data_IF_510116073084
#
_entry.id   IF_510116073084
#
_cell.length_a   1.000
_cell.length_b   1.000
_cell.length_c   1.000
_cell.angle_alpha   90.00
_cell.angle_beta   90.00
_cell.angle_gamma   90.00
#
_symmetry.space_group_name_H-M   'P 1'
#
loop_
_entity.id
_entity.type
_entity.pdbx_description
1 polymer ?
#
# COMPACT_ATOMS: atom_id res chain seq x y z
N UNK A 1 -8.59 1.37 9.18
CA UNK A 1 -7.55 1.11 10.46
C UNK A 1 -6.56 -0.04 9.32
N UNK A 2 -5.10 0.02 9.58
CA UNK A 2 -4.21 -0.79 8.94
C UNK A 2 -4.83 -2.27 9.31
N UNK A 3 -5.28 -2.74 10.51
CA UNK A 3 -5.05 -4.00 10.76
C UNK A 3 -6.73 -5.02 10.05
N UNK A 4 -7.44 -4.05 9.64
CA UNK A 4 -8.77 -4.72 9.19
C UNK A 4 -8.47 -4.24 7.71
N UNK A 5 -7.90 -3.61 6.96
CA UNK A 5 -8.26 -3.35 6.01
C UNK A 5 -7.12 -3.13 5.05
N UNK A 6 -5.81 -2.42 5.59
CA UNK A 6 -4.35 -2.45 4.80
C UNK A 6 -3.73 -3.85 4.40
N UNK A 7 -3.95 -4.39 5.70
CA UNK A 7 -2.95 -5.62 5.85
C UNK A 7 -3.46 -6.75 5.20
N UNK A 8 -4.68 -7.09 5.33
CA UNK A 8 -5.45 -8.16 4.21
C UNK A 8 -5.23 -7.47 2.81
N UNK A 9 -5.42 -6.25 2.60
CA UNK A 9 -5.18 -6.04 1.16
C UNK A 9 -3.49 -6.00 1.01
N UNK A 10 -2.70 -5.44 1.08
CA UNK A 10 -1.17 -6.09 0.96
C UNK A 10 -0.98 -7.28 0.84
N UNK A 11 -1.24 -7.76 2.18
CA UNK A 11 -0.25 -9.41 2.23
C UNK A 11 -1.34 -10.27 0.69
N UNK A 12 -2.59 -9.74 0.33
CA UNK A 12 -3.19 -10.69 -0.51
C UNK A 12 -2.80 -10.74 -2.11
N UNK A 13 -2.12 -8.59 -2.26
CA UNK A 13 -2.27 -8.87 -3.74
C UNK A 13 -0.87 -7.99 -3.75
N UNK A 14 0.13 -7.42 -2.86
CA UNK A 14 1.36 -7.05 -3.11
C UNK A 14 2.66 -7.52 -2.26
N UNK A 15 2.55 -8.23 -1.39
CA UNK A 15 3.34 -8.74 -0.27
C UNK A 15 4.14 -9.85 -1.14
N UNK A 16 3.29 -10.75 -2.33
CA UNK A 16 3.99 -11.76 -2.84
C UNK A 16 5.36 -11.59 -3.45
N UNK A 17 5.40 -10.46 -3.93
CA UNK A 17 6.53 -9.63 -4.35
C UNK A 17 7.32 -8.43 -3.49
N UNK A 18 6.72 -8.06 -2.24
CA UNK A 18 6.92 -6.81 -1.47
C UNK A 18 7.12 -7.43 -0.30
N UNK A 19 7.92 -8.69 0.15
CA UNK A 19 8.21 -9.09 1.53
C UNK A 19 9.36 -9.13 2.00
N UNK A 20 9.79 -9.85 3.03
CA UNK A 20 11.27 -9.90 3.15
C UNK A 20 12.29 -10.66 2.55
N UNK A 21 12.43 -11.47 1.76
CA UNK A 21 12.78 -12.93 1.03
C UNK A 21 12.67 -11.74 -0.48
N UNK A 22 12.01 -11.72 -1.16
CA UNK A 22 11.53 -10.87 -2.43
C UNK A 22 11.22 -9.79 -2.14
N UNK A 23 12.40 -8.93 -1.88
CA UNK A 23 11.89 -7.16 -1.77
C UNK A 23 12.00 -6.19 -3.24
N UNK A 24 11.05 -6.83 -4.50
CA UNK A 24 11.17 -6.10 -5.23
C UNK A 24 11.13 -4.28 -4.99
N UNK A 25 12.45 -4.03 -5.78
CA UNK A 25 13.11 -2.24 -5.25
C UNK A 25 13.17 -2.01 -4.06
N UNK A 26 13.55 -3.13 -3.14
CA UNK A 26 13.74 -2.65 -2.11
C UNK A 26 12.93 -2.27 -0.68
N UNK A 27 11.38 -2.53 -1.36
CA UNK A 27 10.28 -2.48 -0.44
C UNK A 27 9.78 -3.18 0.14
N UNK A 28 9.84 -3.80 1.30
CA UNK A 28 9.35 -4.91 2.14
C UNK A 28 7.68 -4.54 2.84
N UNK A 29 6.34 -5.21 2.85
CA UNK A 29 5.18 -4.36 3.04
C UNK A 29 4.80 -5.59 4.06
N UNK A 30 5.74 -6.40 4.61
CA UNK A 30 4.84 -8.02 5.17
C UNK A 30 4.56 -7.81 6.19
N UNK A 31 5.26 -6.44 7.30
CA UNK A 31 4.76 -5.62 8.47
C UNK A 31 4.55 -4.40 8.58
N UNK A 32 3.92 -4.08 9.48
CA UNK A 32 3.72 -2.56 9.77
C UNK A 32 5.03 -2.00 9.90
N UNK A 33 6.23 -2.06 10.76
CA UNK A 33 7.55 -1.88 10.95
C UNK A 33 8.28 -1.91 9.52
N UNK A 34 8.07 -3.02 8.74
CA UNK A 34 8.79 -2.67 7.90
C UNK A 34 8.23 -2.16 6.68
N UNK A 35 7.21 -1.97 6.48
CA UNK A 35 6.23 -0.76 5.85
C UNK A 35 6.47 0.87 6.02
N UNK A 36 6.95 1.14 7.09
CA UNK A 36 7.15 2.46 8.00
C UNK A 36 7.54 3.51 6.96
N UNK A 37 8.91 3.16 6.39
CA UNK A 37 9.87 3.63 5.33
C UNK A 37 9.54 4.27 4.14
N UNK A 38 8.15 3.56 3.85
CA UNK A 38 7.32 3.62 2.32
C UNK A 38 5.92 4.44 2.49
N UNK A 39 5.66 4.72 3.71
CA UNK A 39 4.69 5.98 4.30
C UNK A 39 4.95 6.94 5.05
N UNK A 40 6.10 7.21 5.55
CA UNK A 40 7.08 8.40 6.43
C UNK A 40 6.75 9.52 6.06
N UNK A 41 6.38 9.98 4.79
CA UNK A 41 5.68 11.47 4.59
C UNK A 41 4.39 11.69 5.41
N UNK A 42 3.65 11.03 5.41
CA UNK A 42 1.81 11.23 5.15
C UNK A 42 1.78 11.61 4.74
N UNK A 43 1.87 12.26 3.72
CA UNK A 43 1.27 12.83 2.58
C UNK A 43 1.30 12.15 1.31
N UNK A 44 0.81 13.06 0.06
CA UNK A 44 0.85 12.50 -1.05
C UNK A 44 1.93 11.74 -2.11
N UNK A 45 3.27 12.36 -1.52
CA UNK A 45 4.21 12.29 -1.80
C UNK A 45 5.12 10.33 -1.44
N UNK A 46 4.37 10.42 -0.36
CA UNK A 46 4.70 9.06 0.42
C UNK A 46 4.76 8.05 -0.81
N UNK A 47 5.92 7.03 -1.20
CA UNK A 47 5.95 6.23 -1.66
C UNK A 47 5.21 4.79 -1.85
N UNK A 48 4.46 4.76 -0.87
CA UNK A 48 3.34 3.56 -1.19
C UNK A 48 2.19 4.49 -2.04
N UNK A 49 1.64 5.77 -1.94
CA UNK A 49 0.90 6.56 -2.49
C UNK A 49 1.24 6.79 -4.00
N UNK A 50 2.67 7.61 -3.86
CA UNK A 50 3.06 7.48 -5.69
C UNK A 50 3.37 6.40 -6.24
N UNK A 51 3.54 5.69 -6.33
CA UNK A 51 3.49 3.83 -6.51
C UNK A 51 2.17 3.63 -7.22
N UNK A 52 1.36 3.40 -6.23
CA UNK A 52 -0.26 3.18 -6.55
C UNK A 52 -1.26 3.77 -7.18
N UNK A 53 -1.03 5.03 -6.81
CA UNK A 53 -2.23 6.64 -7.72
C UNK A 53 -2.07 6.37 -9.06
N UNK A 54 -2.76 6.78 -10.31
CA UNK A 54 -2.95 6.77 -11.36
C UNK A 54 -1.66 7.26 -12.07
N UNK A 55 -1.17 6.77 -13.35
CA UNK A 55 0.21 6.88 -13.62
C UNK A 55 1.32 6.32 -12.43
N UNK A 56 1.24 5.75 -11.36
CA UNK A 56 2.49 5.04 -11.03
C UNK A 56 2.56 3.83 -11.23
N UNK A 57 3.66 3.37 -10.82
CA UNK A 57 4.42 2.05 -12.11
C UNK A 57 3.88 1.01 -11.29
N UNK A 58 2.77 0.74 -9.71
CA UNK A 58 2.38 0.07 -9.17
C UNK A 58 1.09 -0.12 -9.32
N UNK A 59 -0.03 1.40 -10.13
CA UNK A 59 -1.32 0.96 -10.39
C UNK A 59 -2.07 0.29 -11.09
N UNK A 60 -0.95 -0.82 -12.30
CA UNK A 60 -1.57 -1.62 -13.15
C UNK A 60 -1.96 -2.94 -12.39
N UNK A 61 -1.46 -2.82 -10.91
CA UNK A 61 -1.02 -4.09 -10.11
C UNK A 61 -2.03 -3.91 -9.06
N UNK A 62 -2.48 -2.74 -8.92
CA UNK A 62 -3.54 -2.64 -7.67
C UNK A 62 -5.19 -2.94 -8.70
N UNK A 63 -5.62 -3.81 -7.77
CA UNK A 63 -7.08 -5.05 -8.00
C UNK A 63 -8.21 -4.29 -7.22
N UNK A 64 -9.23 -4.21 -7.58
CA UNK A 64 -10.63 -3.97 -6.75
C UNK A 64 -10.64 -5.69 -5.96
N UNK A 65 -11.60 -5.47 -4.37
CA UNK A 65 -12.08 -6.56 -3.78
C UNK A 65 -13.62 -6.53 -4.56
N UNK A 66 -14.12 -7.52 -3.32
CA UNK A 66 -15.36 -7.28 -3.88
C UNK A 66 -16.11 -6.49 -3.26
N UNK A 67 -16.13 -5.32 -2.46
CA UNK A 67 -16.76 -4.51 -2.14
C UNK A 67 -15.94 -2.72 -2.29
N UNK A 68 -14.47 -2.98 -3.36
CA UNK A 68 -14.22 -1.68 -3.48
C UNK A 68 -13.78 -1.91 -4.91
N UNK A 69 -13.58 -0.89 -5.73
CA UNK A 69 -12.94 -0.74 -7.16
C UNK A 69 -11.97 -0.70 -7.03
N UNK A 70 -10.96 -1.05 -8.84
CA UNK A 70 -9.35 -0.79 -7.91
C UNK A 70 -9.07 0.39 -7.73
N UNK A 71 -9.90 1.70 -8.16
CA UNK A 71 -9.44 3.35 -8.04
C UNK A 71 -10.41 3.46 -6.22
N UNK A 72 -11.09 3.11 -5.58
CA UNK A 72 -11.47 3.32 -4.54
C UNK A 72 -10.56 2.23 -3.76
N UNK A 73 -9.83 1.36 -3.68
CA UNK A 73 -8.88 0.93 -3.12
C UNK A 73 -7.33 1.78 -3.01
N UNK A 74 -7.15 2.42 -4.42
CA UNK A 74 -6.27 3.36 -4.07
C UNK A 74 -6.36 4.74 -3.17
N UNK A 75 -7.78 4.66 -3.59
CA UNK A 75 -8.26 6.18 -2.04
C UNK A 75 -8.12 5.29 -0.92
N UNK A 76 -8.67 4.93 -0.57
CA UNK A 76 -8.09 3.94 0.72
C UNK A 76 -7.23 3.53 0.87
N UNK A 77 -5.49 3.37 0.29
CA UNK A 77 -4.84 3.59 0.66
C UNK A 77 -4.03 5.01 1.16
N UNK A 78 -4.79 5.50 -0.07
CA UNK A 78 -4.55 7.40 0.37
C UNK A 78 -4.68 7.86 1.27
N UNK A 79 -5.96 7.57 2.05
CA UNK A 79 -6.57 8.45 2.82
C UNK A 79 -5.35 7.73 4.31
N UNK A 80 -5.85 6.14 4.27
CA UNK A 80 -4.90 5.96 5.50
C UNK A 80 -3.41 6.50 5.63
N UNK A 81 -2.52 6.54 4.45
CA UNK A 81 -1.58 7.14 4.96
C UNK A 81 -1.34 8.48 5.03
N UNK A 82 -2.09 9.48 4.16
CA UNK A 82 -2.50 10.86 4.59
C UNK A 82 -3.21 10.68 5.98
N UNK A 83 -3.69 10.11 6.90
CA UNK A 83 -4.23 10.19 8.03
C UNK A 83 -2.70 9.79 9.10
N UNK A 84 -2.20 9.51 8.61
CA UNK A 84 -0.48 8.97 9.58
C UNK A 84 -0.07 7.54 10.11
N UNK A 85 -1.00 6.75 8.61
CA UNK A 85 -0.28 5.59 8.65
C UNK A 85 -0.86 4.83 9.53
N UNK A 86 -2.36 4.98 10.27
CA UNK A 86 -2.12 4.57 11.81
C UNK A 86 -2.16 2.52 11.55
N UNK A 87 -1.74 2.00 12.71
CA UNK A 87 -1.78 0.82 12.63
C UNK A 87 -3.42 0.61 12.98
#
# INVERSE_FOLDING_TARGET
TYTANIKPYLDGHCVTCHNSTLSSSGVNLSSYTSLQPVVASHDSSAKLVTATQPGGLMNGFVTGTSTMTAAQVVDMIKQWVLSGAPQ
#
